data_IF_464634126977
#
_entry.id   IF_464634126977
#
_cell.length_a   1.000
_cell.length_b   1.000
_cell.length_c   1.000
_cell.angle_alpha   90.00
_cell.angle_beta   90.00
_cell.angle_gamma   90.00
#
_symmetry.space_group_name_H-M   'P 1'
#
loop_
_entity.id
_entity.type
_entity.pdbx_description
1 polymer ?
#
# COMPACT_ATOMS: atom_id res chain seq x y z
N UNK A 1 -20.56 -57.26 32.62
CA UNK A 1 -19.46 -55.93 32.76
C UNK A 1 -18.79 -55.75 32.13
N UNK A 2 -19.03 -54.65 31.22
CA UNK A 2 -17.81 -53.69 30.83
C UNK A 2 -17.55 -53.62 29.57
N UNK A 3 -18.69 -53.59 28.37
CA UNK A 3 -17.85 -53.14 26.82
C UNK A 3 -19.33 -52.09 25.95
N UNK A 4 -19.67 -51.22 26.81
CA UNK A 4 -20.95 -50.60 26.23
C UNK A 4 -20.70 -49.03 26.20
N UNK A 5 -19.74 -48.60 26.46
CA UNK A 5 -19.61 -47.33 26.72
C UNK A 5 -18.38 -46.46 25.61
N UNK A 6 -17.85 -47.15 24.74
CA UNK A 6 -16.96 -46.40 23.40
C UNK A 6 -17.40 -46.22 22.01
N UNK A 7 -18.68 -46.28 21.90
CA UNK A 7 -19.05 -46.07 20.52
C UNK A 7 -20.37 -45.20 20.78
N UNK A 8 -20.17 -44.44 21.74
CA UNK A 8 -21.17 -43.30 21.73
C UNK A 8 -20.59 -41.90 21.78
N UNK A 9 -19.00 -42.17 22.19
CA UNK A 9 -18.41 -40.75 22.18
C UNK A 9 -17.77 -40.63 20.74
N UNK A 10 -17.81 -40.87 20.10
CA UNK A 10 -17.03 -41.08 18.43
C UNK A 10 -17.93 -40.37 17.63
N UNK A 11 -19.62 -40.23 18.39
CA UNK A 11 -20.85 -39.67 17.20
C UNK A 11 -20.88 -38.20 17.38
N UNK A 12 -20.37 -37.47 18.57
CA UNK A 12 -20.41 -36.35 19.14
C UNK A 12 -19.02 -35.20 18.84
N UNK A 13 -18.15 -36.06 18.46
CA UNK A 13 -17.16 -35.60 18.16
C UNK A 13 -17.26 -35.03 16.26
N UNK A 14 -17.76 -35.47 15.75
CA UNK A 14 -17.90 -34.99 14.27
C UNK A 14 -18.95 -33.93 13.74
N UNK A 15 -20.18 -33.87 14.86
CA UNK A 15 -20.86 -32.65 14.55
C UNK A 15 -20.38 -30.94 14.64
N UNK A 16 -19.14 -30.85 14.75
CA UNK A 16 -18.49 -29.88 14.93
C UNK A 16 -17.48 -29.49 13.41
N UNK A 17 -17.04 -30.55 13.22
CA UNK A 17 -16.12 -30.26 11.74
C UNK A 17 -16.97 -30.31 10.78
N UNK A 18 -18.18 -30.34 10.48
CA UNK A 18 -18.96 -30.27 10.03
C UNK A 18 -19.88 -28.82 9.62
N UNK A 19 -19.20 -27.46 10.60
CA UNK A 19 -20.15 -26.49 10.60
C UNK A 19 -18.92 -25.53 10.24
N UNK A 20 -17.67 -25.52 10.47
CA UNK A 20 -16.64 -24.88 10.01
C UNK A 20 -16.28 -24.72 8.54
N UNK A 21 -16.61 -25.09 8.08
CA UNK A 21 -16.67 -24.94 6.62
C UNK A 21 -17.78 -23.81 5.59
N UNK A 22 -18.53 -23.49 5.92
CA UNK A 22 -19.66 -22.57 5.44
C UNK A 22 -19.12 -20.91 6.37
N UNK A 23 -17.64 -21.00 6.48
CA UNK A 23 -17.50 -19.72 6.56
C UNK A 23 -15.90 -19.73 5.94
N UNK A 24 -15.39 -19.88 4.79
CA UNK A 24 -14.36 -19.75 3.86
C UNK A 24 -14.96 -18.84 3.21
N UNK A 25 -14.08 -17.66 3.61
CA UNK A 25 -14.76 -15.98 3.87
C UNK A 25 -14.99 -15.65 2.31
N UNK A 26 -16.74 -14.93 1.79
CA UNK A 26 -16.80 -13.79 0.91
C UNK A 26 -15.07 -12.94 0.60
N UNK A 27 -14.10 -13.87 -0.26
CA UNK A 27 -13.48 -13.56 -0.97
C UNK A 27 -13.65 -12.53 -1.75
N UNK A 28 -13.87 -10.74 -0.59
CA UNK A 28 -14.19 -9.86 -1.56
C UNK A 28 -12.93 -9.52 -2.36
N UNK A 29 -13.54 -10.00 -3.91
CA UNK A 29 -12.95 -9.52 -4.85
C UNK A 29 -12.42 -7.58 -5.12
N UNK A 30 -11.43 -7.56 -4.56
CA UNK A 30 -10.81 -6.07 -4.97
C UNK A 30 -11.51 -5.43 -6.30
N UNK A 31 -12.56 -4.95 -6.53
CA UNK A 31 -13.34 -4.32 -7.43
C UNK A 31 -12.40 -2.95 -7.80
N UNK A 32 -11.93 -2.63 -9.01
CA UNK A 32 -11.06 -1.22 -9.12
C UNK A 32 -11.18 -1.45 -11.41
N UNK A 33 -10.87 -0.05 -11.46
CA UNK A 33 -11.23 0.43 -12.88
C UNK A 33 -9.55 1.46 -13.11
N UNK A 34 -9.01 0.86 -14.26
CA UNK A 34 -7.87 1.67 -15.05
C UNK A 34 -8.01 2.40 -16.01
N UNK A 35 -8.44 3.63 -15.99
CA UNK A 35 -8.42 4.53 -17.15
C UNK A 35 -7.40 4.52 -18.00
N UNK A 36 -7.62 5.16 -19.51
CA UNK A 36 -6.70 5.05 -20.26
C UNK A 36 -5.70 5.85 -19.87
N UNK A 37 -4.59 6.22 -21.11
CA UNK A 37 -3.40 6.72 -20.71
C UNK A 37 -4.18 8.86 -21.24
N UNK A 38 -3.97 9.29 -20.48
CA UNK A 38 -4.48 10.77 -20.49
C UNK A 38 -3.91 12.25 -20.06
N UNK A 39 -3.66 13.25 -21.26
CA UNK A 39 -2.97 14.26 -20.86
C UNK A 39 -3.39 14.97 -19.86
N UNK A 40 -4.62 14.25 -19.09
CA UNK A 40 -5.46 15.18 -17.45
C UNK A 40 -3.85 16.07 -16.76
N UNK A 41 -3.89 17.08 -16.63
CA UNK A 41 -2.61 17.32 -15.90
C UNK A 41 -3.56 18.28 -14.99
N UNK A 42 -4.11 17.26 -13.40
CA UNK A 42 -4.24 16.91 -12.28
C UNK A 42 -3.22 17.49 -11.62
N UNK A 43 -2.51 18.76 -11.72
CA UNK A 43 -1.51 19.52 -10.30
C UNK A 43 -1.79 19.25 -9.31
N UNK A 44 -1.10 18.67 -8.52
CA UNK A 44 -1.50 18.89 -6.56
C UNK A 44 -2.33 17.89 -6.18
N UNK A 45 -2.96 17.30 -6.48
CA UNK A 45 -3.88 16.29 -6.14
C UNK A 45 -3.40 14.55 -6.93
N UNK A 46 -2.66 14.06 -6.08
CA UNK A 46 -2.35 12.06 -6.46
C UNK A 46 -3.72 11.21 -5.93
N UNK A 47 -4.61 11.69 -5.30
CA UNK A 47 -5.52 11.02 -5.03
C UNK A 47 -6.98 12.20 -4.26
N UNK A 48 -7.92 11.20 -4.95
CA UNK A 48 -9.43 12.27 -4.00
C UNK A 48 -10.43 10.97 -3.84
N UNK A 49 -11.27 11.05 -2.72
CA UNK A 49 -12.08 10.31 -2.23
C UNK A 49 -13.59 11.21 -2.66
N UNK A 50 -14.52 9.98 -3.43
CA UNK A 50 -16.19 9.98 -3.24
C UNK A 50 -16.44 9.25 -2.20
N UNK A 51 -16.93 10.17 -1.02
CA UNK A 51 -17.51 9.52 0.20
C UNK A 51 -18.95 8.71 0.19
N UNK A 52 -19.60 9.82 -0.71
CA UNK A 52 -20.80 9.44 -1.11
C UNK A 52 -21.00 8.12 -1.92
N UNK A 53 -20.12 8.15 -2.93
CA UNK A 53 -20.11 6.57 -3.37
C UNK A 53 -19.33 5.52 -2.75
N UNK A 54 -18.37 5.75 -2.33
CA UNK A 54 -17.41 5.15 -1.64
C UNK A 54 -16.73 4.74 -2.79
N UNK A 55 -16.03 5.71 -3.01
CA UNK A 55 -14.95 5.32 -4.58
C UNK A 55 -13.58 6.03 -4.19
N UNK A 56 -12.48 5.60 -4.40
CA UNK A 56 -11.16 6.26 -4.56
C UNK A 56 -11.09 6.44 -5.37
N UNK A 57 -10.05 7.85 -6.09
CA UNK A 57 -9.72 8.03 -7.47
C UNK A 57 -8.01 8.18 -7.53
N UNK A 58 -7.27 7.73 -7.90
CA UNK A 58 -6.17 7.84 -7.85
C UNK A 58 -5.31 8.29 -9.27
N UNK A 59 -4.68 9.49 -9.43
CA UNK A 59 -4.11 10.02 -10.48
C UNK A 59 -2.36 9.28 -10.64
N UNK A 60 -2.39 8.13 -11.60
CA UNK A 60 -0.45 8.08 -11.19
C UNK A 60 -0.29 8.37 -12.58
N UNK A 61 1.14 8.91 -12.69
CA UNK A 61 1.79 8.90 -13.28
C UNK A 61 2.60 7.75 -14.06
N UNK A 62 2.85 7.36 -15.27
CA UNK A 62 2.69 5.96 -15.82
C UNK A 62 3.57 6.05 -17.27
N UNK A 63 4.83 5.41 -17.60
CA UNK A 63 4.95 5.25 -18.79
C UNK A 63 3.93 4.83 -19.81
N UNK A 64 4.00 5.36 -21.02
CA UNK A 64 2.80 4.78 -22.02
C UNK A 64 2.61 3.63 -22.87
N UNK A 65 4.04 2.89 -22.47
CA UNK A 65 4.23 1.67 -23.16
C UNK A 65 4.63 0.83 -22.03
N UNK A 66 4.24 -0.61 -22.19
CA UNK A 66 4.34 -1.36 -21.18
C UNK A 66 4.24 -1.67 -20.03
N UNK A 67 3.13 -0.19 -19.35
CA UNK A 67 3.11 -0.20 -18.05
C UNK A 67 1.59 -1.52 -17.64
N UNK A 68 1.61 -2.16 -16.66
CA UNK A 68 -0.38 -2.49 -16.01
C UNK A 68 0.35 -1.96 -14.83
N UNK A 69 -1.30 -1.51 -14.24
CA UNK A 69 -1.09 -1.14 -12.96
C UNK A 69 -2.08 -1.85 -12.40
N UNK A 70 -1.65 -2.38 -10.89
CA UNK A 70 -2.70 -3.49 -10.40
C UNK A 70 -2.61 -2.88 -8.72
N UNK A 71 -3.49 -3.24 -8.41
CA UNK A 71 -4.33 -3.16 -7.13
C UNK A 71 -3.67 -4.05 -5.85
N UNK A 72 -2.97 -4.16 -4.66
CA UNK A 72 -3.49 -4.90 -3.75
C UNK A 72 -3.95 -4.03 -2.50
N UNK A 73 -4.47 -4.97 -1.71
CA UNK A 73 -5.35 -4.48 -0.43
C UNK A 73 -4.70 -5.08 1.26
N UNK A 74 -3.92 -4.78 1.86
CA UNK A 74 -3.28 -4.95 2.72
C UNK A 74 -4.13 -4.72 3.89
N UNK A 75 -4.58 -4.67 5.00
CA UNK A 75 -5.64 -4.14 5.79
C UNK A 75 -6.50 -3.00 5.62
N UNK A 76 -6.22 -1.83 6.11
CA UNK A 76 -7.04 -0.54 5.54
C UNK A 76 -6.07 0.43 4.52
N UNK A 77 -4.46 -0.31 4.00
CA UNK A 77 -3.78 -0.32 2.94
C UNK A 77 -4.29 -0.62 1.52
N UNK A 78 -4.57 0.54 0.71
CA UNK A 78 -4.43 -0.05 -0.73
C UNK A 78 -3.24 0.52 -1.75
N UNK A 79 -2.63 -0.65 -2.26
CA UNK A 79 -1.33 -0.36 -3.00
C UNK A 79 -1.60 -0.04 -4.26
N UNK A 80 -1.08 1.02 -4.88
CA UNK A 80 -0.94 0.81 -6.58
C UNK A 80 0.25 0.62 -7.49
N UNK A 81 0.35 -0.88 -7.49
CA UNK A 81 1.84 -1.34 -8.21
C UNK A 81 1.84 -0.66 -9.67
N UNK A 82 2.86 -0.31 -9.65
CA UNK A 82 3.31 -0.41 -11.26
C UNK A 82 3.85 -0.94 -11.75
N UNK A 83 3.91 -2.12 -12.59
CA UNK A 83 4.52 -3.58 -12.99
C UNK A 83 4.70 -3.00 -15.16
N UNK A 84 6.35 -2.80 -14.80
CA UNK A 84 7.20 -2.74 -16.19
C UNK A 84 7.09 -3.76 -17.32
N UNK A 85 6.58 -4.01 -18.26
CA UNK A 85 7.30 -5.25 -19.20
C UNK A 85 7.49 -4.22 -20.32
N UNK A 86 8.57 -4.66 -21.16
CA UNK A 86 9.16 -4.82 -22.19
C UNK A 86 10.10 -3.30 -22.04
N UNK A 87 10.11 -2.63 -23.25
CA UNK A 87 11.03 -1.11 -22.77
C UNK A 87 10.31 0.13 -23.11
N UNK A 88 10.46 0.65 -21.82
CA UNK A 88 10.00 2.33 -21.98
C UNK A 88 10.06 3.02 -23.46
N UNK A 89 9.11 3.89 -23.02
CA UNK A 89 9.33 4.72 -24.27
C UNK A 89 9.16 5.90 -23.66
N UNK A 90 9.84 7.27 -24.77
CA UNK A 90 9.79 8.36 -24.35
C UNK A 90 8.40 9.16 -24.10
N UNK A 91 7.44 8.80 -23.28
CA UNK A 91 6.41 9.29 -22.88
C UNK A 91 5.70 9.05 -21.65
N UNK A 92 5.31 10.01 -21.16
CA UNK A 92 4.50 10.08 -19.90
C UNK A 92 3.13 10.35 -19.84
N UNK A 93 1.86 9.57 -19.25
CA UNK A 93 0.95 10.39 -19.00
C UNK A 93 -0.11 9.95 -17.77
N UNK A 94 -0.89 10.47 -17.12
CA UNK A 94 -1.85 10.20 -16.23
C UNK A 94 -2.82 9.10 -16.28
N UNK A 95 -2.84 8.10 -15.94
CA UNK A 95 -4.01 7.50 -15.49
C UNK A 95 -5.09 7.71 -14.04
N UNK A 96 -6.26 7.14 -14.37
CA UNK A 96 -7.10 7.85 -13.48
C UNK A 96 -7.42 6.00 -13.00
N UNK A 97 -7.18 5.71 -11.76
CA UNK A 97 -7.28 4.86 -11.07
C UNK A 97 -8.66 4.89 -10.17
N UNK A 98 -9.33 4.06 -10.47
CA UNK A 98 -11.35 3.95 -9.60
C UNK A 98 -10.43 2.32 -9.11
N UNK A 99 -10.75 2.88 -7.50
CA UNK A 99 -11.06 1.97 -6.22
C UNK A 99 -12.28 2.01 -5.88
N UNK A 100 -13.54 0.87 -6.19
CA UNK A 100 -14.38 1.14 -5.39
C UNK A 100 -14.69 0.46 -4.06
N UNK A 101 -16.37 0.77 -3.27
CA UNK A 101 -16.38 0.38 -1.87
C UNK A 101 -15.09 0.27 -0.70
N UNK A 102 -14.04 1.27 -1.11
CA UNK A 102 -13.04 1.95 -0.13
C UNK A 102 -13.76 2.37 1.14
N UNK A 103 -13.40 1.81 2.26
CA UNK A 103 -13.90 2.71 3.58
C UNK A 103 -13.06 4.03 3.57
N UNK A 104 -13.45 4.62 4.60
CA UNK A 104 -13.11 6.65 5.01
C UNK A 104 -11.66 6.57 5.50
N UNK A 105 -11.01 6.98 5.62
CA UNK A 105 -9.85 6.76 5.90
C UNK A 105 -8.84 5.59 5.64
N UNK A 106 -9.23 5.11 4.11
CA UNK A 106 -8.02 4.35 3.92
C UNK A 106 -6.84 5.07 3.57
N UNK A 107 -5.84 3.88 3.41
CA UNK A 107 -3.86 4.67 3.07
C UNK A 107 -4.42 4.28 1.73
N UNK A 108 -3.09 4.59 0.89
CA UNK A 108 -2.63 4.75 -0.34
C UNK A 108 -1.18 4.73 -0.43
N UNK A 109 -0.96 3.71 -0.92
CA UNK A 109 0.55 3.93 -1.16
C UNK A 109 1.13 3.41 -2.77
N UNK A 110 1.78 4.46 -3.51
CA UNK A 110 2.11 4.05 -4.98
C UNK A 110 3.55 3.09 -4.43
N UNK A 111 3.92 2.07 -5.68
CA UNK A 111 4.71 1.02 -5.36
C UNK A 111 5.41 1.04 -6.96
N UNK A 112 6.25 1.06 -6.71
CA UNK A 112 6.92 0.37 -8.16
C UNK A 112 7.13 -0.65 -8.21
N UNK A 113 7.77 -1.08 -9.77
CA UNK A 113 8.53 -2.48 -10.09
C UNK A 113 9.12 -3.32 -8.99
N UNK A 114 9.90 -2.63 -8.40
CA UNK A 114 10.45 -3.13 -7.30
C UNK A 114 10.16 -3.73 -6.59
N UNK A 115 8.80 -2.88 -6.30
CA UNK A 115 8.14 -3.22 -4.88
C UNK A 115 8.15 -1.96 -3.72
N UNK A 116 8.84 -1.46 -4.24
CA UNK A 116 9.27 0.12 -3.02
C UNK A 116 8.11 0.71 -3.09
N UNK A 117 7.75 2.00 -1.74
CA UNK A 117 7.20 2.77 -2.01
C UNK A 117 7.20 4.25 -2.20
N UNK A 118 7.02 4.57 -3.22
CA UNK A 118 7.80 5.74 -4.20
C UNK A 118 6.98 6.95 -3.56
N UNK A 119 5.44 7.01 -2.92
CA UNK A 119 5.12 8.21 -2.20
C UNK A 119 3.96 7.84 -1.54
N UNK A 120 3.11 7.96 -0.84
CA UNK A 120 1.90 8.23 0.14
C UNK A 120 1.15 8.97 -0.35
N UNK A 121 -0.29 8.96 -0.02
CA UNK A 121 -1.47 9.99 -0.58
C UNK A 121 -1.52 10.73 0.83
N UNK A 122 -1.01 12.44 0.66
CA UNK A 122 -1.52 13.03 1.52
C UNK A 122 0.21 13.34 2.33
N UNK A 123 0.54 12.51 2.22
CA UNK A 123 2.36 12.98 3.19
C UNK A 123 3.50 13.04 1.83
N UNK A 124 4.09 13.95 2.27
CA UNK A 124 5.53 14.66 1.61
C UNK A 124 6.70 14.31 1.91
N UNK A 125 6.80 13.53 2.43
CA UNK A 125 8.45 12.83 3.04
C UNK A 125 8.90 12.26 1.98
N UNK A 126 10.35 12.14 1.95
CA UNK A 126 10.69 11.31 0.86
C UNK A 126 11.95 10.08 1.64
N UNK A 127 12.38 9.13 0.88
CA UNK A 127 13.10 8.85 1.45
C UNK A 127 14.72 8.44 0.63
N UNK A 128 15.63 7.84 1.37
CA UNK A 128 16.86 7.89 0.62
C UNK A 128 16.74 6.14 -0.05
N UNK A 129 16.16 5.45 0.73
CA UNK A 129 16.32 4.48 0.37
C UNK A 129 17.43 3.20 0.47
N UNK A 130 18.07 4.25 1.33
CA UNK A 130 19.67 3.43 2.02
C UNK A 130 19.24 1.76 2.96
N UNK A 131 20.44 1.37 2.51
CA UNK A 131 20.07 -0.16 3.36
C UNK A 131 20.39 -0.45 4.64
N UNK A 132 18.99 -1.36 4.71
CA UNK A 132 18.86 -1.62 6.18
C UNK A 132 18.29 -3.22 6.28
N UNK A 133 18.86 -3.87 7.12
CA UNK A 133 18.52 -5.23 7.97
C UNK A 133 17.55 -5.37 8.62
N UNK A 134 16.66 -4.33 9.42
CA UNK A 134 15.73 -3.94 10.47
C UNK A 134 15.10 -2.86 10.81
N UNK A 135 13.63 -2.56 10.86
CA UNK A 135 13.30 -0.91 11.40
C UNK A 135 14.51 -0.40 11.85
N UNK A 136 14.82 -0.93 13.09
CA UNK A 136 16.08 -0.20 14.15
C UNK A 136 17.19 0.49 13.09
N UNK A 137 17.54 -0.25 11.97
CA UNK A 137 18.50 1.10 11.02
C UNK A 137 18.04 1.85 10.22
N UNK A 138 16.35 2.42 10.39
CA UNK A 138 16.11 3.35 9.59
C UNK A 138 15.55 4.11 10.73
N UNK A 139 16.22 5.76 10.25
CA UNK A 139 16.06 6.99 11.11
C UNK A 139 15.14 7.98 10.36
N UNK A 140 14.36 8.70 10.75
CA UNK A 140 13.78 9.75 10.67
C UNK A 140 14.68 11.04 10.88
N UNK A 141 15.00 11.76 9.53
CA UNK A 141 16.32 12.58 9.75
C UNK A 141 15.52 13.86 8.85
N UNK A 142 16.19 15.00 8.27
CA UNK A 142 15.81 16.11 8.00
C UNK A 142 14.72 17.11 9.26
N UNK A 143 15.54 18.26 8.92
CA UNK A 143 15.12 19.35 10.32
C UNK A 143 13.37 19.46 10.77
N UNK A 144 12.78 18.64 9.61
CA UNK A 144 11.29 19.02 9.98
C UNK A 144 10.70 18.05 9.76
N UNK A 145 11.59 16.43 10.01
CA UNK A 145 11.43 14.97 10.25
C UNK A 145 10.81 14.41 8.42
N UNK A 146 11.27 14.96 7.74
CA UNK A 146 11.31 14.78 6.34
C UNK A 146 11.52 13.61 5.71
N UNK A 147 12.66 12.97 6.48
CA UNK A 147 13.33 11.97 5.23
C UNK A 147 13.72 10.98 6.08
N UNK A 148 13.28 9.95 4.99
CA UNK A 148 13.50 8.31 5.63
C UNK A 148 14.59 7.79 5.41
N UNK A 149 16.14 7.54 6.09
CA UNK A 149 16.94 7.31 5.84
C UNK A 149 17.73 6.40 6.36
N UNK A 150 18.68 5.31 6.04
CA UNK A 150 19.27 4.44 6.95
C UNK A 150 20.71 5.01 7.58
N UNK A 151 20.49 4.90 9.28
CA UNK A 151 21.44 5.31 10.00
C UNK A 151 23.16 4.84 9.74
N UNK A 152 23.20 4.51 8.61
CA UNK A 152 24.42 3.84 7.91
C UNK A 152 24.56 4.97 6.53
N UNK A 153 23.84 5.88 6.52
CA UNK A 153 24.10 6.96 5.56
C UNK A 153 24.64 8.27 6.15
N UNK A 154 25.65 9.25 5.57
CA UNK A 154 25.52 10.22 6.41
C UNK A 154 24.38 11.56 6.51
N UNK A 155 24.29 11.94 7.67
CA UNK A 155 22.73 12.72 7.78
C UNK A 155 22.59 13.64 6.56
N UNK A 156 21.22 13.93 6.44
CA UNK A 156 20.70 14.44 5.58
C UNK A 156 20.47 16.14 5.59
N UNK A 157 20.98 16.83 5.74
CA UNK A 157 20.40 18.28 5.98
C UNK A 157 19.66 19.09 4.76
N UNK A 158 18.53 19.16 5.37
CA UNK A 158 17.47 19.82 4.51
C UNK A 158 17.28 21.38 5.17
N UNK A 159 16.31 22.21 4.22
CA UNK A 159 15.93 23.30 5.36
C UNK A 159 14.95 22.79 6.05
N UNK A 160 14.41 24.19 7.11
CA UNK A 160 13.88 23.45 8.23
C UNK A 160 12.54 24.42 8.08
N UNK A 161 12.11 24.55 6.90
CA UNK A 161 10.36 25.05 6.64
C UNK A 161 10.04 23.64 6.78
N UNK A 162 8.84 23.84 7.64
CA UNK A 162 7.68 23.15 8.01
C UNK A 162 6.62 23.11 7.17
N UNK A 163 5.82 21.92 6.54
CA UNK A 163 4.86 21.32 6.30
C UNK A 163 3.95 20.43 6.87
N UNK A 164 2.74 20.30 6.60
CA UNK A 164 1.78 19.96 7.66
C UNK A 164 1.84 18.45 7.06
N UNK A 165 2.10 18.50 5.72
CA UNK A 165 1.82 16.73 4.86
C UNK A 165 3.37 15.93 5.40
N UNK A 166 4.65 16.78 6.19
CA UNK A 166 5.72 15.99 6.62
C UNK A 166 4.88 15.00 8.18
N UNK A 167 4.07 15.41 8.58
CA UNK A 167 3.15 14.12 9.84
C UNK A 167 2.17 14.33 9.80
N UNK A 168 2.11 12.90 8.92
CA UNK A 168 0.50 12.18 9.02
C UNK A 168 0.66 11.07 9.66
N UNK A 169 -0.54 10.98 10.27
CA UNK A 169 -0.91 10.24 11.14
C UNK A 169 -0.84 8.26 10.49
N UNK A 170 -0.06 7.24 11.50
CA UNK A 170 0.17 6.01 10.86
C UNK A 170 0.94 5.73 9.42
N UNK A 171 2.26 7.08 9.16
CA UNK A 171 3.06 6.71 8.60
C UNK A 171 4.29 6.37 9.00
N UNK A 172 5.01 5.75 8.68
CA UNK A 172 6.57 5.10 9.46
C UNK A 172 7.53 4.91 8.40
N UNK A 173 8.71 5.09 9.01
CA UNK A 173 10.01 5.02 8.84
C UNK A 173 10.60 3.41 8.65
N UNK A 174 10.46 2.80 8.16
CA UNK A 174 10.53 1.04 8.15
C UNK A 174 11.60 0.32 7.22
N UNK A 175 11.88 -0.63 7.69
CA UNK A 175 13.08 -1.67 6.95
C UNK A 175 11.75 -2.28 5.74
N UNK A 176 11.74 -1.87 4.63
CA UNK A 176 10.75 -2.99 3.52
C UNK A 176 11.92 -3.03 2.36
N UNK A 177 12.07 -4.45 1.92
CA UNK A 177 12.92 -5.40 1.20
C UNK A 177 14.41 -4.80 1.31
N UNK A 178 14.52 -4.59 2.46
CA UNK A 178 16.41 -3.89 2.58
C UNK A 178 16.60 -2.77 1.93
N UNK A 179 15.50 -1.76 2.09
CA UNK A 179 15.55 -0.33 1.90
C UNK A 179 14.82 0.33 3.02
N UNK A 180 15.59 1.36 3.57
CA UNK A 180 14.60 2.27 4.86
C UNK A 180 13.83 3.29 3.46
N UNK A 181 12.38 2.93 4.32
CA UNK A 181 11.43 3.70 3.26
C UNK A 181 10.13 3.93 4.13
N UNK A 182 9.57 5.43 3.61
CA UNK A 182 8.17 5.65 4.26
C UNK A 182 7.21 4.45 4.32
N UNK A 183 6.36 4.01 5.06
CA UNK A 183 5.47 3.36 4.60
C UNK A 183 3.81 3.93 5.75
N UNK A 184 2.84 3.43 5.21
CA UNK A 184 1.71 3.17 6.28
C UNK A 184 1.48 1.81 7.06
N UNK A 185 1.00 2.81 8.20
CA UNK A 185 0.91 1.25 9.30
C UNK A 185 -0.40 1.11 10.05
#
# INVERSE_FOLDING_TARGET
>A
MKHDKVLIIAALMFSVIGISLIAYGFMNTLKYEVGECSSVSKFGKTVEYDEKNRILIAFVKVNCCGVVITIEKEENTYKILEKQYGDPCRCECMREVKIYDVPIGAKVEFVNKDGVVTSIAGFCGWSTYGKCESDEDCVIDGCSGQVCRSKFEEPVITTCEWLDCYKVEGVACKCVKGKCQWITT
#
